data_IF_896906447912
#
_entry.id   IF_896906447912
#
_cell.length_a   1.000
_cell.length_b   1.000
_cell.length_c   1.000
_cell.angle_alpha   90.00
_cell.angle_beta   90.00
_cell.angle_gamma   90.00
#
_symmetry.space_group_name_H-M   'P 1'
#
loop_
_entity.id
_entity.type
_entity.pdbx_description
1 polymer ?
#
# COMPACT_ATOMS: atom_id res chain seq x y z
N UNK A 1 19.60 10.03 24.32
CA UNK A 1 20.03 9.07 23.66
C UNK A 1 19.10 8.26 22.36
N UNK A 2 19.95 7.49 21.05
CA UNK A 2 19.29 6.77 20.11
C UNK A 2 19.14 5.13 20.66
N UNK A 3 17.73 5.48 20.96
CA UNK A 3 17.23 4.11 21.53
C UNK A 3 17.88 2.94 20.28
N UNK A 4 18.19 1.67 20.96
CA UNK A 4 18.62 0.80 20.15
C UNK A 4 18.36 -0.60 20.41
N UNK A 5 16.86 -0.85 19.56
CA UNK A 5 16.18 -2.44 19.39
C UNK A 5 17.14 -3.58 18.89
N UNK A 6 17.15 -4.80 19.34
CA UNK A 6 17.33 -6.09 18.99
C UNK A 6 16.40 -6.69 18.17
N UNK A 7 16.49 -6.06 16.54
CA UNK A 7 15.33 -6.50 15.76
C UNK A 7 15.65 -8.14 15.52
N UNK A 8 16.49 -8.78 15.77
CA UNK A 8 16.50 -10.24 15.82
C UNK A 8 15.76 -10.92 16.89
N UNK A 9 16.05 -10.71 18.39
CA UNK A 9 14.88 -10.81 19.55
C UNK A 9 13.76 -10.48 18.93
N UNK A 10 13.29 -8.91 18.36
CA UNK A 10 12.21 -8.25 17.95
C UNK A 10 11.40 -9.52 16.83
N UNK A 11 11.90 -10.11 15.97
CA UNK A 11 11.63 -10.74 14.54
C UNK A 11 10.75 -12.41 15.91
N UNK A 12 11.66 -12.75 16.31
CA UNK A 12 11.24 -14.28 17.02
C UNK A 12 10.13 -13.82 17.87
N UNK A 13 10.08 -13.12 18.57
CA UNK A 13 9.10 -12.85 19.35
C UNK A 13 7.60 -12.72 18.38
N UNK A 14 8.26 -11.68 17.47
CA UNK A 14 6.77 -11.65 15.95
C UNK A 14 6.13 -13.18 15.98
N UNK A 15 7.08 -13.76 14.75
CA UNK A 15 6.93 -14.95 14.59
C UNK A 15 6.42 -15.78 15.02
N UNK A 16 6.14 -16.28 17.03
CA UNK A 16 5.85 -17.43 17.27
C UNK A 16 4.61 -16.81 17.70
N UNK A 17 4.15 -15.65 18.02
CA UNK A 17 3.03 -15.03 18.30
C UNK A 17 2.07 -14.25 17.41
N UNK A 18 1.86 -14.50 15.90
CA UNK A 18 1.08 -14.17 14.67
C UNK A 18 0.27 -15.12 14.85
N UNK A 19 -1.12 -14.35 14.16
CA UNK A 19 -1.86 -15.57 13.92
C UNK A 19 -1.54 -16.08 12.53
N UNK A 20 -2.62 -17.08 12.56
CA UNK A 20 -1.95 -17.93 10.78
C UNK A 20 -2.22 -17.54 9.72
N UNK A 21 -2.98 -16.18 9.46
CA UNK A 21 -3.34 -15.20 8.30
C UNK A 21 -1.51 -14.41 7.90
N UNK A 22 -1.34 -13.77 9.11
CA UNK A 22 -0.13 -13.16 9.41
C UNK A 22 1.26 -13.78 9.60
N UNK A 23 1.18 -14.81 9.70
CA UNK A 23 2.01 -15.81 9.44
C UNK A 23 2.53 -16.56 8.13
N UNK A 24 1.13 -16.27 7.35
CA UNK A 24 1.10 -17.13 5.89
C UNK A 24 1.99 -15.82 5.22
N UNK A 25 1.34 -14.54 5.19
CA UNK A 25 1.65 -13.39 4.55
C UNK A 25 3.26 -12.99 5.12
N UNK A 26 3.93 -13.57 6.12
CA UNK A 26 5.03 -12.99 7.19
C UNK A 26 6.40 -14.46 6.36
N UNK A 27 5.67 -15.43 6.66
CA UNK A 27 6.61 -16.81 5.82
C UNK A 27 6.52 -16.49 4.08
N UNK A 28 6.23 -15.47 3.46
CA UNK A 28 7.02 -14.64 2.43
C UNK A 28 8.10 -14.39 2.45
N UNK A 29 8.32 -13.53 3.55
CA UNK A 29 9.81 -12.47 4.24
C UNK A 29 10.60 -13.33 4.68
N UNK A 30 10.47 -14.25 5.23
CA UNK A 30 11.77 -15.05 5.97
C UNK A 30 11.81 -16.41 4.89
N UNK A 31 11.18 -17.19 4.11
CA UNK A 31 10.97 -17.97 3.36
C UNK A 31 11.60 -18.00 2.00
N UNK A 32 12.13 -19.08 1.58
CA UNK A 32 13.28 -19.30 0.44
C UNK A 32 12.20 -19.13 -1.13
N UNK A 33 10.72 -18.86 -1.02
CA UNK A 33 9.69 -19.35 -1.66
C UNK A 33 8.77 -18.44 -1.56
N UNK A 34 9.15 -17.08 -2.10
CA UNK A 34 8.76 -15.91 -2.30
C UNK A 34 7.39 -16.13 -3.63
N UNK A 35 6.00 -16.14 -3.16
CA UNK A 35 4.82 -16.01 -4.70
C UNK A 35 5.35 -14.85 -5.34
N UNK A 36 5.26 -15.43 -6.78
CA UNK A 36 5.43 -14.36 -8.13
C UNK A 36 5.16 -13.44 -7.95
N UNK A 37 3.72 -13.03 -7.50
CA UNK A 37 2.75 -12.17 -7.19
C UNK A 37 3.03 -11.25 -6.66
N UNK A 38 4.01 -11.08 -5.62
CA UNK A 38 4.39 -9.99 -3.98
C UNK A 38 5.75 -10.01 -4.87
N UNK A 39 6.28 -10.73 -5.20
CA UNK A 39 7.79 -10.47 -5.82
C UNK A 39 7.74 -9.55 -6.88
N UNK A 40 7.01 -9.64 -7.69
CA UNK A 40 7.22 -8.75 -9.09
C UNK A 40 6.11 -7.44 -8.91
N UNK A 41 5.05 -7.13 -7.25
CA UNK A 41 4.64 -6.44 -7.12
C UNK A 41 5.62 -5.01 -6.96
N UNK A 42 5.64 -3.98 -7.92
CA UNK A 42 6.32 -3.13 -8.04
C UNK A 42 6.47 -2.17 -6.68
N UNK A 43 4.92 -1.80 -6.47
CA UNK A 43 5.02 -0.96 -5.07
C UNK A 43 5.16 -1.60 -3.62
N UNK A 44 5.61 -2.86 -3.59
CA UNK A 44 5.92 -3.78 -2.49
C UNK A 44 7.51 -3.94 -2.54
N UNK A 45 8.36 -3.61 -4.01
CA UNK A 45 9.57 -3.81 -4.05
C UNK A 45 10.26 -3.07 -3.05
N UNK A 46 10.48 -1.77 -2.76
CA UNK A 46 10.89 -0.71 -2.11
C UNK A 46 10.39 -1.04 -0.80
N UNK A 47 9.37 -1.76 -0.17
CA UNK A 47 9.28 -2.03 1.37
C UNK A 47 9.97 -3.64 1.19
N UNK A 48 9.92 -4.26 0.73
CA UNK A 48 10.77 -5.32 0.91
C UNK A 48 12.23 -5.41 0.99
N UNK A 49 13.15 -4.63 -0.22
CA UNK A 49 14.53 -4.51 -0.17
C UNK A 49 14.24 -3.72 0.98
N UNK A 50 13.78 -2.94 1.86
CA UNK A 50 13.98 -2.19 3.01
C UNK A 50 14.10 -2.89 4.58
N UNK A 51 13.00 -4.08 3.81
CA UNK A 51 12.98 -4.79 5.27
C UNK A 51 13.73 -6.17 5.18
N UNK A 52 14.39 -6.22 3.87
CA UNK A 52 15.74 -7.15 3.70
C UNK A 52 16.84 -6.54 4.30
N UNK A 53 17.01 -5.22 4.02
CA UNK A 53 18.22 -4.35 4.50
C UNK A 53 18.03 -4.23 6.18
N UNK A 54 17.02 -4.16 6.60
CA UNK A 54 16.69 -4.25 8.28
C UNK A 54 17.09 -6.16 8.68
N UNK A 55 16.90 -6.75 8.19
CA UNK A 55 16.52 -7.81 8.35
C UNK A 55 18.69 -8.49 8.63
N UNK A 56 19.14 -7.88 8.10
CA UNK A 56 20.67 -7.60 8.29
C UNK A 56 21.27 -7.34 9.38
N UNK A 57 20.66 -6.04 10.04
CA UNK A 57 21.13 -5.67 11.19
C UNK A 57 21.16 -5.79 12.41
N UNK A 58 21.83 -5.85 13.00
CA UNK A 58 21.67 -6.66 14.54
C UNK A 58 20.70 -5.98 15.93
N UNK A 59 20.99 -4.42 15.29
CA UNK A 59 20.35 -3.49 16.32
C UNK A 59 19.65 -2.37 15.01
N UNK A 60 18.07 -1.64 15.68
CA UNK A 60 17.86 -1.08 14.42
C UNK A 60 17.27 0.32 15.43
N UNK A 61 17.43 1.53 15.03
CA UNK A 61 16.66 2.93 15.90
C UNK A 61 15.49 3.06 15.94
N UNK A 62 15.23 3.65 16.23
CA UNK A 62 13.36 3.83 16.77
C UNK A 62 12.98 4.63 15.39
N UNK A 63 13.56 5.33 14.45
CA UNK A 63 13.19 5.61 12.92
C UNK A 63 12.77 4.31 12.34
N UNK A 64 13.77 3.62 12.05
CA UNK A 64 13.85 1.79 11.95
C UNK A 64 12.84 1.64 12.04
N UNK A 65 11.96 1.33 13.63
CA UNK A 65 11.06 0.36 14.09
C UNK A 65 9.70 1.40 14.19
N UNK A 66 9.88 2.37 13.87
CA UNK A 66 8.79 3.27 13.21
C UNK A 66 8.39 3.17 11.65
N UNK A 67 9.54 2.80 11.09
CA UNK A 67 9.01 2.02 9.25
C UNK A 67 8.55 0.91 9.56
N UNK A 68 9.19 0.02 10.60
CA UNK A 68 8.82 -1.41 10.52
C UNK A 68 7.32 -1.48 10.82
N UNK A 69 6.34 -0.79 11.63
CA UNK A 69 5.77 -0.72 12.19
C UNK A 69 4.52 -0.21 10.36
N UNK A 70 5.22 0.77 9.82
CA UNK A 70 4.55 1.22 8.61
C UNK A 70 4.19 -0.05 7.70
N UNK A 71 5.43 -0.47 7.46
CA UNK A 71 6.11 -1.33 6.42
C UNK A 71 5.02 -2.94 6.53
N UNK A 72 4.84 -3.22 7.56
CA UNK A 72 3.86 -4.15 8.28
C UNK A 72 3.02 -3.93 7.83
N UNK A 73 2.17 -2.74 8.35
CA UNK A 73 0.65 -2.08 7.51
C UNK A 73 0.60 -2.17 6.50
N UNK A 74 1.29 -1.96 5.43
CA UNK A 74 1.20 -2.02 4.16
C UNK A 74 1.06 -3.35 3.88
N UNK A 75 1.99 -4.56 4.50
CA UNK A 75 1.75 -5.57 3.95
C UNK A 75 0.44 -6.58 4.80
N UNK A 76 -0.61 -5.34 5.22
CA UNK A 76 -1.95 -5.79 6.32
C UNK A 76 -1.47 -6.83 7.01
N UNK A 77 -0.26 -6.82 7.69
CA UNK A 77 0.15 -8.30 8.70
C UNK A 77 -0.30 -7.07 9.90
N UNK A 78 -1.38 -7.31 10.47
CA UNK A 78 -2.25 -5.91 11.74
C UNK A 78 -1.66 -6.67 13.36
N UNK A 79 -1.84 -7.89 13.24
CA UNK A 79 -1.13 -8.61 14.91
C UNK A 79 0.22 -7.81 14.48
N UNK A 80 1.08 -7.73 13.26
CA UNK A 80 2.56 -7.96 13.66
C UNK A 80 2.77 -6.96 13.85
N UNK A 81 1.76 -5.50 13.13
CA UNK A 81 1.82 -3.75 13.41
C UNK A 81 1.21 -3.44 15.01
N UNK A 82 0.50 -4.77 15.73
CA UNK A 82 -0.48 -4.48 16.94
C UNK A 82 0.98 -4.57 17.89
N UNK A 83 1.70 -6.20 17.95
CA UNK A 83 2.82 -6.33 18.39
C UNK A 83 3.94 -5.54 18.62
N UNK A 84 4.02 -4.76 17.19
CA UNK A 84 5.65 -3.88 17.48
C UNK A 84 5.18 -2.63 18.31
N UNK A 85 3.85 -1.78 17.83
CA UNK A 85 3.33 -1.08 18.73
C UNK A 85 3.00 -1.09 20.29
N UNK A 86 2.61 -2.59 20.80
CA UNK A 86 2.78 -2.73 22.52
C UNK A 86 4.21 -2.81 22.41
N UNK A 87 5.47 -3.51 21.93
CA UNK A 87 6.65 -3.42 22.40
C UNK A 87 7.50 -1.84 22.41
N UNK A 88 7.03 -1.30 21.65
CA UNK A 88 7.06 0.62 21.66
C UNK A 88 6.82 1.24 22.69
N UNK A 89 5.43 1.01 23.19
CA UNK A 89 4.69 1.47 24.26
C UNK A 89 5.68 1.09 25.39
N UNK A 90 5.99 -0.38 26.03
CA UNK A 90 6.85 -0.60 26.89
C UNK A 90 8.26 -0.20 27.31
N UNK A 91 8.81 0.20 25.93
CA UNK A 91 10.08 0.53 25.90
C UNK A 91 9.94 1.95 25.99
N UNK A 92 8.98 2.64 25.54
CA UNK A 92 8.45 4.38 26.48
C UNK A 92 8.49 4.80 27.26
N UNK A 93 7.73 3.23 28.35
CA UNK A 93 7.46 3.67 29.53
C UNK A 93 8.44 2.75 30.68
N UNK A 94 9.80 2.35 30.10
CA UNK A 94 10.66 1.58 30.75
C UNK A 94 11.67 3.00 31.05
N UNK A 95 11.80 3.87 30.09
CA UNK A 95 12.60 4.86 29.94
C UNK A 95 12.11 5.98 30.63
N UNK A 96 10.68 5.97 30.95
CA UNK A 96 9.90 7.24 31.53
C UNK A 96 10.38 6.81 33.11
N UNK A 97 9.88 5.64 33.72
CA UNK A 97 10.22 5.06 35.19
C UNK A 97 12.08 5.11 35.42
N UNK A 98 12.82 4.92 34.49
CA UNK A 98 14.34 5.44 34.61
C UNK A 98 14.27 6.73 34.98
N UNK A 99 13.94 7.66 34.18
CA UNK A 99 14.46 9.12 34.10
C UNK A 99 13.48 9.68 35.43
N UNK A 100 12.77 9.13 35.89
CA UNK A 100 12.04 9.73 37.33
C UNK A 100 12.74 9.63 38.37
N UNK A 101 13.46 7.70 38.26
CA UNK A 101 14.12 7.46 39.21
C UNK A 101 15.14 8.11 39.40
N UNK A 102 16.40 8.56 38.13
CA UNK A 102 16.98 9.61 38.17
C UNK A 102 17.26 10.90 38.64
N UNK A 103 16.28 11.50 38.17
CA UNK A 103 15.58 12.75 38.79
C UNK A 103 15.36 12.52 39.82
N UNK A 104 14.56 11.71 41.28
CA UNK A 104 14.47 11.58 42.90
C UNK A 104 16.10 11.11 43.23
N UNK A 105 16.86 10.84 42.99
CA UNK A 105 18.28 10.64 43.01
C UNK A 105 18.88 11.76 43.01
N UNK A 106 18.52 12.08 42.38
CA UNK A 106 19.52 13.88 42.28
C UNK A 106 19.24 14.37 43.36
N UNK A 107 18.18 14.71 43.75
CA UNK A 107 17.11 15.52 44.51
C UNK A 107 17.11 14.98 45.92
N UNK A 108 17.38 13.75 45.87
CA UNK A 108 18.21 13.31 47.12
C UNK A 108 19.72 13.56 47.30
N UNK A 109 20.49 13.55 46.42
CA UNK A 109 21.94 14.19 46.40
C UNK A 109 22.33 15.29 46.68
N UNK A 110 20.81 16.37 46.17
CA UNK A 110 21.54 17.80 46.25
C UNK A 110 20.86 18.07 47.67
N UNK A 111 19.80 17.48 48.33
CA UNK A 111 19.65 17.30 49.64
C UNK A 111 20.39 16.96 50.68
N UNK A 112 21.25 16.11 50.37
CA UNK A 112 22.44 15.53 51.25
C UNK A 112 23.70 16.78 50.79
N UNK A 113 24.07 16.86 49.53
CA UNK A 113 24.92 18.50 49.43
C UNK A 113 24.76 19.74 49.74
N UNK A 114 22.81 20.23 50.60
CA UNK A 114 22.82 21.21 50.82
C UNK A 114 23.06 21.23 52.42
N UNK A 115 23.76 19.86 52.77
CA UNK A 115 23.96 19.91 54.20
C UNK A 115 25.48 20.18 54.53
N UNK A 116 26.44 19.66 53.35
CA UNK A 116 27.59 19.71 53.19
C UNK A 116 28.06 21.18 52.93
N UNK A 117 27.59 22.02 51.98
CA UNK A 117 27.83 22.91 51.28
C UNK A 117 27.74 24.21 52.28
N UNK A 118 26.92 24.13 53.50
CA UNK A 118 26.59 25.37 54.50
C UNK A 118 28.14 24.93 55.19
N UNK A 119 29.06 24.89 55.31
CA UNK A 119 30.51 24.50 55.07
C UNK A 119 31.89 25.32 54.51
N UNK A 120 30.99 25.59 53.66
CA UNK A 120 32.44 26.47 52.37
C UNK A 120 31.87 27.35 51.66
N UNK A 121 31.85 28.22 52.23
CA UNK A 121 31.66 29.64 51.91
C UNK A 121 33.33 30.28 51.91
N UNK A 122 34.04 30.69 50.85
CA UNK A 122 34.68 31.75 50.75
C UNK A 122 35.57 31.18 49.35
N UNK A 123 35.76 32.39 48.94
CA UNK A 123 36.61 33.31 47.39
C UNK A 123 36.47 32.27 46.47
N UNK A 124 36.61 32.95 45.36
CA UNK A 124 36.82 34.09 44.93
C UNK A 124 37.12 33.92 43.31
N UNK A 125 36.21 35.02 42.40
CA UNK A 125 36.50 35.59 41.02
C UNK A 125 37.39 34.82 40.27
N UNK A 126 36.65 35.06 38.51
CA UNK A 126 37.39 35.46 37.33
C UNK A 126 38.35 35.68 36.85
N UNK A 127 38.71 35.52 35.71
CA UNK A 127 37.43 35.48 33.99
C UNK A 127 38.50 34.81 32.99
N UNK A 128 38.04 34.17 31.92
CA UNK A 128 38.19 34.12 30.59
C UNK A 128 38.98 34.08 29.53
N UNK A 129 39.07 33.24 28.42
CA UNK A 129 38.96 33.68 27.03
C UNK A 129 38.44 33.33 25.92
N UNK A 130 38.22 33.84 25.06
CA UNK A 130 37.95 33.15 23.70
C UNK A 130 39.23 32.08 22.55
N UNK A 131 38.68 31.29 21.51
CA UNK A 131 38.70 31.35 20.54
C UNK A 131 38.12 30.26 19.54
N UNK A 132 37.64 31.07 18.00
CA UNK A 132 36.87 29.79 17.34
C UNK A 132 38.11 30.14 15.91
N UNK A 133 38.16 29.03 15.47
CA UNK A 133 38.86 28.39 14.15
C UNK A 133 37.48 27.76 13.23
N UNK A 134 37.80 28.73 11.95
CA UNK A 134 36.94 28.30 10.70
C UNK A 134 37.68 27.20 9.99
N UNK A 135 36.64 25.95 9.39
CA UNK A 135 37.38 25.16 8.14
C UNK A 135 36.83 25.03 7.14
N UNK A 136 37.41 25.54 5.91
CA UNK A 136 37.42 25.92 4.64
C UNK A 136 36.90 24.02 3.60
N UNK A 137 35.75 24.07 3.12
CA UNK A 137 35.34 23.18 2.65
C UNK A 137 35.83 23.61 1.32
N UNK A 138 36.14 22.60 0.29
CA UNK A 138 36.27 22.33 -1.14
C UNK A 138 35.59 21.16 -1.87
N UNK A 139 34.92 21.55 -2.95
CA UNK A 139 34.10 20.29 -3.25
C UNK A 139 34.99 19.86 -4.08
N UNK A 140 34.28 18.55 -4.86
CA UNK A 140 35.11 17.66 -5.67
C UNK A 140 34.05 17.14 -6.64
N UNK A 141 34.18 17.29 -8.09
CA UNK A 141 34.35 17.22 -9.39
C UNK A 141 33.84 15.74 -9.41
N UNK A 142 32.52 15.23 -9.97
CA UNK A 142 32.27 13.84 -10.50
C UNK A 142 32.20 13.97 -11.91
N UNK A 143 32.62 13.35 -13.28
CA UNK A 143 32.34 12.99 -14.40
C UNK A 143 31.13 12.12 -14.38
N UNK A 144 30.17 12.39 -15.16
CA UNK A 144 29.07 11.32 -15.54
C UNK A 144 29.61 11.22 -17.34
N UNK A 145 29.50 10.07 -17.92
CA UNK A 145 30.07 9.56 -19.10
C UNK A 145 28.66 8.43 -19.18
N UNK A 146 28.12 8.71 -20.00
CA UNK A 146 27.35 7.49 -20.95
C UNK A 146 27.12 5.88 -20.80
N UNK A 147 25.74 5.72 -20.82
CA UNK A 147 25.93 4.21 -22.14
C UNK A 147 24.07 4.58 -22.18
N UNK A 148 24.00 4.57 -23.45
CA UNK A 148 22.89 3.91 -24.08
C UNK A 148 22.89 2.65 -23.81
N UNK A 149 21.87 1.30 -23.78
CA UNK A 149 21.69 0.31 -24.53
C UNK A 149 20.22 -0.14 -24.70
N UNK A 150 20.28 -0.74 -25.79
CA UNK A 150 18.74 -1.13 -26.04
C UNK A 150 18.83 -2.77 -25.83
N UNK A 151 17.37 -3.48 -25.61
CA UNK A 151 17.13 -4.61 -25.51
C UNK A 151 16.33 -5.01 -25.73
N UNK A 152 15.42 -5.86 -27.06
CA UNK A 152 14.72 -6.89 -27.15
C UNK A 152 14.14 -7.76 -25.97
N UNK A 153 12.72 -7.92 -26.38
CA UNK A 153 11.85 -8.38 -25.01
C UNK A 153 11.76 -9.74 -25.74
N UNK A 154 11.48 -10.49 -25.13
CA UNK A 154 11.38 -12.23 -25.82
C UNK A 154 10.30 -12.45 -25.36
N UNK A 155 9.53 -12.98 -26.38
CA UNK A 155 7.79 -13.58 -26.01
C UNK A 155 7.87 -15.27 -24.57
N UNK A 156 7.47 -15.20 -23.82
CA UNK A 156 7.36 -16.38 -22.66
C UNK A 156 6.32 -16.70 -23.15
N UNK A 157 6.58 -18.78 -23.46
CA UNK A 157 5.59 -19.42 -23.65
C UNK A 157 4.39 -19.48 -22.68
N UNK A 158 2.69 -20.05 -23.00
CA UNK A 158 2.22 -20.19 -22.85
C UNK A 158 2.11 -21.29 -21.62
N UNK A 159 3.15 -22.01 -21.14
CA UNK A 159 3.52 -22.95 -20.26
C UNK A 159 3.16 -23.38 -19.03
N UNK A 160 2.77 -22.26 -18.42
CA UNK A 160 2.81 -21.78 -17.02
C UNK A 160 1.55 -22.84 -16.42
N UNK A 161 0.28 -22.23 -17.28
CA UNK A 161 -0.69 -22.16 -16.58
C UNK A 161 -0.88 -24.24 -16.68
N UNK A 162 -0.83 -24.64 -17.65
CA UNK A 162 -0.84 -26.60 -17.08
C UNK A 162 0.09 -26.39 -16.23
N UNK A 163 0.83 -25.93 -15.46
CA UNK A 163 1.67 -26.13 -14.22
C UNK A 163 0.99 -25.84 -13.16
N UNK A 164 0.26 -24.57 -12.99
CA UNK A 164 -0.35 -24.45 -11.87
C UNK A 164 -1.88 -24.95 -11.66
N UNK A 165 -2.29 -25.68 -13.00
CA UNK A 165 -3.65 -26.37 -12.89
C UNK A 165 -3.49 -27.91 -12.27
N UNK A 166 -2.18 -28.75 -12.73
CA UNK A 166 -1.49 -29.82 -12.43
C UNK A 166 -1.26 -29.75 -10.90
N UNK A 167 -0.86 -28.64 -10.07
CA UNK A 167 -0.86 -28.42 -8.95
C UNK A 167 -1.98 -28.53 -8.09
N UNK A 168 -3.02 -27.68 -8.88
CA UNK A 168 -3.98 -27.63 -8.04
C UNK A 168 -5.10 -29.12 -7.76
N UNK A 169 -4.94 -29.67 -9.38
CA UNK A 169 -5.58 -31.27 -9.57
C UNK A 169 -4.82 -32.39 -8.40
N UNK A 170 -3.02 -32.01 -7.98
CA UNK A 170 -3.03 -32.82 -7.07
C UNK A 170 -3.24 -32.52 -5.49
N UNK A 171 -3.68 -31.43 -5.25
CA UNK A 171 -4.32 -30.85 -3.74
C UNK A 171 -5.82 -31.41 -3.68
N UNK A 172 -6.29 -31.02 -4.87
CA UNK A 172 -7.78 -32.13 -4.46
C UNK A 172 -8.03 -33.36 -4.61
N UNK A 173 -6.98 -34.28 -5.30
CA UNK A 173 -6.87 -35.44 -4.86
C UNK A 173 -5.40 -35.90 -3.52
N UNK A 174 -5.38 -35.41 -2.69
CA UNK A 174 -4.99 -35.22 -1.32
C UNK A 174 -6.12 -34.94 -0.26
N UNK A 175 -6.73 -33.85 -0.69
CA UNK A 175 -8.04 -33.43 0.45
C UNK A 175 -9.48 -34.51 0.01
N UNK A 176 -9.08 -35.36 -0.74
CA UNK A 176 -10.23 -36.41 -1.30
C UNK A 176 -9.55 -37.75 -0.08
N UNK A 177 -8.76 -38.07 0.11
CA UNK A 177 -7.95 -38.75 0.89
C UNK A 177 -8.35 -38.51 2.49
N UNK A 178 -8.31 -37.55 3.18
CA UNK A 178 -8.54 -35.93 4.62
C UNK A 178 -9.97 -36.43 4.60
N UNK A 179 -10.34 -36.69 5.75
CA UNK A 179 -11.68 -36.87 6.08
C UNK A 179 -11.89 -35.43 6.36
N UNK A 180 -11.92 -34.74 5.24
CA UNK A 180 -12.37 -32.94 5.15
C UNK A 180 -13.67 -33.56 4.62
N UNK A 181 -14.96 -32.35 5.11
CA UNK A 181 -15.79 -32.19 4.83
C UNK A 181 -16.45 -32.48 3.32
N UNK A 182 -17.48 -32.73 2.72
CA UNK A 182 -17.53 -32.13 1.30
C UNK A 182 -18.30 -30.89 1.51
N UNK A 183 -18.71 -30.42 2.99
CA UNK A 183 -18.56 -28.69 2.68
C UNK A 183 -17.07 -27.67 2.77
N UNK A 184 -16.39 -28.44 3.16
CA UNK A 184 -14.58 -28.05 2.88
C UNK A 184 -14.30 -27.90 1.52
N UNK A 185 -14.74 -29.44 1.36
CA UNK A 185 -14.09 -28.80 -0.94
C UNK A 185 -14.71 -28.43 -1.17
N UNK A 186 -16.36 -28.08 -1.15
CA UNK A 186 -17.34 -27.23 -2.13
C UNK A 186 -16.98 -25.82 -1.70
N UNK A 187 -16.39 -25.35 -0.26
CA UNK A 187 -15.82 -24.00 0.04
C UNK A 187 -14.44 -23.93 -1.20
N UNK A 188 -13.72 -24.87 -0.94
CA UNK A 188 -12.27 -25.09 -1.52
C UNK A 188 -12.73 -24.42 -3.44
N UNK A 189 -13.24 -25.78 -3.48
CA UNK A 189 -13.75 -25.77 -4.83
C UNK A 189 -14.22 -24.20 -5.53
N UNK A 190 -15.58 -23.69 -4.57
CA UNK A 190 -15.89 -22.18 -4.87
C UNK A 190 -14.64 -20.93 -4.77
N UNK A 191 -14.02 -21.32 -3.65
CA UNK A 191 -12.60 -20.45 -3.90
C UNK A 191 -11.86 -20.26 -4.65
N UNK A 192 -11.77 -21.30 -5.48
CA UNK A 192 -10.78 -21.80 -6.82
C UNK A 192 -11.46 -20.61 -7.56
N UNK A 193 -13.09 -21.12 -8.16
CA UNK A 193 -13.65 -20.47 -8.85
C UNK A 193 -13.08 -18.75 -9.14
N UNK A 194 -14.12 -18.49 -7.92
CA UNK A 194 -13.73 -16.69 -7.74
C UNK A 194 -11.94 -16.37 -8.23
N UNK A 195 -11.31 -17.56 -8.05
CA UNK A 195 -9.32 -16.88 -8.13
C UNK A 195 -9.36 -17.28 -9.34
N UNK A 196 -9.92 -17.77 -10.32
CA UNK A 196 -9.82 -18.00 -11.41
C UNK A 196 -10.78 -17.17 -12.80
N UNK A 197 -11.75 -16.32 -11.94
CA UNK A 197 -13.01 -15.26 -12.34
C UNK A 197 -12.37 -14.06 -12.15
N UNK A 198 -11.50 -13.51 -11.10
CA UNK A 198 -11.27 -12.51 -10.31
C UNK A 198 -9.79 -12.03 -10.99
N UNK A 199 -9.60 -10.83 -11.38
CA UNK A 199 -8.17 -10.60 -11.47
C UNK A 199 -7.90 -9.22 -11.01
N UNK A 200 -7.06 -9.18 -10.12
CA UNK A 200 -6.93 -8.28 -9.29
C UNK A 200 -5.86 -7.12 -10.51
N UNK A 201 -6.53 -5.77 -10.63
CA UNK A 201 -5.38 -4.80 -11.29
C UNK A 201 -4.33 -4.51 -10.47
N UNK A 202 -3.63 -3.28 -11.19
CA UNK A 202 -2.20 -2.11 -10.40
C UNK A 202 -2.79 -1.75 -9.26
N UNK A 203 -2.48 -1.74 -8.44
CA UNK A 203 -2.22 -0.30 -7.83
C UNK A 203 -1.53 0.74 -8.11
N UNK A 204 -2.45 1.93 -8.61
CA UNK A 204 -1.76 3.04 -8.99
C UNK A 204 -2.30 3.83 -8.34
N UNK A 205 -1.13 5.31 -8.08
CA UNK A 205 -0.81 5.98 -7.20
C UNK A 205 -0.08 5.84 -5.26
N UNK A 206 -0.59 6.47 -4.45
CA UNK A 206 0.49 6.15 -3.22
C UNK A 206 -0.36 5.48 -2.66
N UNK A 207 -0.16 3.86 -1.91
CA UNK A 207 -0.89 3.45 -1.14
C UNK A 207 -0.70 4.06 0.54
N UNK A 208 -0.24 5.56 0.52
CA UNK A 208 0.43 5.91 1.53
C UNK A 208 -0.95 6.99 1.75
N UNK A 209 -1.60 7.33 2.00
CA UNK A 209 -2.78 8.49 3.07
C UNK A 209 -4.15 8.73 2.74
N UNK A 210 -4.71 9.23 3.55
CA UNK A 210 -6.17 8.99 3.42
C UNK A 210 -6.74 7.50 3.55
N UNK A 211 -8.20 7.86 3.74
CA UNK A 211 -8.35 6.16 4.12
C UNK A 211 -9.11 5.45 2.85
N UNK A 212 -8.76 4.11 3.52
CA UNK A 212 -9.05 2.92 2.58
C UNK A 212 -10.27 2.96 2.41
N UNK A 213 -10.60 2.55 1.50
CA UNK A 213 -11.96 2.31 0.89
C UNK A 213 -12.26 0.68 -0.20
N UNK A 214 -13.22 0.33 0.02
CA UNK A 214 -13.31 -1.01 -0.80
C UNK A 214 -14.96 -1.50 -1.27
N UNK A 215 -15.22 -0.68 -2.90
CA UNK A 215 -16.10 -0.89 -2.84
C UNK A 215 -17.33 -2.01 -3.03
N UNK A 216 -16.66 -2.80 -3.04
CA UNK A 216 -17.39 -4.05 -3.16
C UNK A 216 -17.98 -4.49 -1.43
N UNK A 217 -17.29 -4.09 -0.54
CA UNK A 217 -17.86 -3.97 0.91
C UNK A 217 -18.87 -2.83 1.12
N UNK A 218 -18.66 -1.79 0.67
CA UNK A 218 -19.59 -0.28 0.89
C UNK A 218 -20.52 -0.63 -0.11
N UNK A 219 -20.51 -1.28 -1.46
CA UNK A 219 -21.76 -1.23 -1.65
C UNK A 219 -22.59 -2.74 -1.85
N UNK A 220 -21.97 -3.93 -1.33
CA UNK A 220 -22.08 -5.05 -1.40
C UNK A 220 -22.61 -5.91 -2.69
N UNK A 221 -21.52 -5.68 -3.34
CA UNK A 221 -21.02 -6.11 -4.64
C UNK A 221 -20.88 -7.42 -4.51
N UNK A 222 -21.53 -8.17 -5.85
CA UNK A 222 -21.29 -9.61 -5.82
C UNK A 222 -20.56 -9.54 -7.52
N UNK A 223 -20.09 -10.82 -7.77
CA UNK A 223 -19.58 -11.24 -9.39
C UNK A 223 -19.98 -11.02 -10.62
N UNK A 224 -21.87 -10.77 -10.21
CA UNK A 224 -22.76 -10.45 -11.03
C UNK A 224 -22.99 -8.87 -10.82
N UNK A 225 -22.04 -7.94 -10.01
CA UNK A 225 -22.30 -6.60 -10.38
C UNK A 225 -21.27 -5.97 -11.17
N UNK A 226 -21.30 -4.85 -12.21
CA UNK A 226 -20.14 -4.62 -12.42
C UNK A 226 -20.56 -2.68 -12.31
N UNK A 227 -19.47 -1.87 -12.93
CA UNK A 227 -19.32 -0.84 -13.27
C UNK A 227 -20.01 -0.88 -14.43
N UNK A 228 -20.74 0.60 -14.24
CA UNK A 228 -21.98 0.80 -15.01
C UNK A 228 -22.31 2.39 -15.11
N UNK A 229 -21.16 3.28 -14.61
CA UNK A 229 -21.25 4.92 -14.61
C UNK A 229 -20.22 4.99 -13.58
N UNK A 230 -19.79 6.41 -14.05
CA UNK A 230 -18.53 7.26 -13.87
C UNK A 230 -18.76 8.60 -13.31
N UNK A 231 -19.04 9.19 -12.32
CA UNK A 231 -19.19 10.99 -12.10
C UNK A 231 -17.98 11.39 -11.38
N UNK A 232 -17.48 12.24 -12.45
CA UNK A 232 -16.07 13.13 -11.83
C UNK A 232 -15.96 14.31 -11.51
N UNK A 233 -15.48 15.08 -10.55
CA UNK A 233 -15.11 16.52 -10.59
C UNK A 233 -13.49 16.66 -10.61
N UNK A 234 -13.12 17.58 -10.64
CA UNK A 234 -11.56 17.87 -10.53
C UNK A 234 -11.25 19.46 -11.02
N UNK A 235 -9.55 19.44 -10.48
CA UNK A 235 -9.82 21.06 -10.96
C UNK A 235 -8.16 21.07 -11.78
N UNK A 236 -7.74 21.92 -12.20
CA UNK A 236 -6.92 22.24 -13.48
C UNK A 236 -5.85 20.86 -13.58
N UNK A 237 -5.71 20.39 -12.56
CA UNK A 237 -4.08 19.13 -11.58
C UNK A 237 -4.63 18.78 -11.67
N UNK A 238 -5.45 18.04 -10.63
CA UNK A 238 -5.86 17.07 -9.85
C UNK A 238 -7.96 16.48 -10.36
N UNK A 239 -7.44 14.98 -9.96
CA UNK A 239 -9.03 14.61 -10.17
C UNK A 239 -9.52 14.45 -8.19
N UNK A 240 -10.04 15.79 -8.04
CA UNK A 240 -10.35 15.59 -6.71
C UNK A 240 -11.20 14.85 -5.76
N UNK A 241 -12.35 14.47 -7.00
CA UNK A 241 -13.62 13.22 -6.55
C UNK A 241 -13.97 12.28 -7.55
N UNK A 242 -14.63 10.98 -7.57
CA UNK A 242 -14.61 10.28 -8.49
C UNK A 242 -16.14 9.52 -7.83
N UNK A 243 -17.26 9.44 -8.44
CA UNK A 243 -18.13 8.76 -7.74
C UNK A 243 -18.27 7.12 -8.85
N UNK A 244 -18.65 6.19 -7.98
CA UNK A 244 -18.54 4.98 -9.23
C UNK A 244 -19.52 4.32 -9.09
N UNK A 245 -20.77 3.67 -10.05
CA UNK A 245 -22.45 3.78 -10.07
C UNK A 245 -22.34 2.26 -10.81
N UNK A 246 -22.53 1.68 -9.89
CA UNK A 246 -23.32 -0.36 -9.90
C UNK A 246 -24.19 -0.79 -10.80
N UNK A 247 -24.17 -1.65 -11.13
CA UNK A 247 -25.58 -2.28 -11.85
C UNK A 247 -26.33 -2.93 -10.90
N UNK A 248 -26.28 -2.87 -9.52
CA UNK A 248 -27.14 -3.06 -8.80
C UNK A 248 -27.66 -1.71 -7.88
N UNK A 249 -27.59 -0.72 -8.82
CA UNK A 249 -28.30 0.89 -8.20
C UNK A 249 -27.49 1.74 -7.04
N UNK A 250 -26.24 1.13 -6.17
CA UNK A 250 -25.25 1.66 -5.89
C UNK A 250 -24.53 1.97 -6.20
N UNK A 251 -23.87 2.99 -5.57
CA UNK A 251 -23.10 4.05 -5.97
C UNK A 251 -21.85 4.60 -4.82
N UNK A 252 -20.68 4.96 -4.83
CA UNK A 252 -20.36 5.70 -4.05
C UNK A 252 -19.05 6.52 -4.35
N UNK A 253 -19.09 7.59 -3.85
CA UNK A 253 -17.99 8.46 -3.84
C UNK A 253 -16.81 8.86 -2.69
N UNK A 254 -15.49 8.78 -3.93
CA UNK A 254 -13.99 8.85 -3.34
C UNK A 254 -13.69 10.42 -3.43
N UNK A 255 -12.48 10.32 -2.38
CA UNK A 255 -12.21 12.09 -2.79
C UNK A 255 -13.28 12.68 -2.07
N UNK A 256 -12.96 14.03 -1.76
CA UNK A 256 -14.23 15.25 -1.53
C UNK A 256 -13.55 16.40 -2.18
N UNK A 257 -15.12 17.04 -3.18
CA UNK A 257 -14.83 18.62 -3.20
C UNK A 257 -14.23 19.84 -2.24
N UNK A 258 -13.42 19.99 -2.47
CA UNK A 258 -12.76 20.80 -1.39
C UNK A 258 -13.49 22.12 -1.59
N UNK A 259 -13.85 22.80 -2.22
CA UNK A 259 -14.15 23.77 -3.38
C UNK A 259 -15.10 23.74 -4.24
N UNK A 260 -16.17 24.46 -4.17
CA UNK A 260 -17.08 24.79 -5.41
C UNK A 260 -15.81 25.46 -6.34
N UNK A 261 -14.87 24.72 -6.71
CA UNK A 261 -14.33 24.78 -7.86
C UNK A 261 -15.09 24.83 -9.18
N UNK A 262 -14.67 26.21 -9.82
CA UNK A 262 -14.92 26.28 -11.20
C UNK A 262 -14.89 24.84 -12.14
N UNK A 263 -14.64 24.08 -11.17
CA UNK A 263 -14.08 21.94 -11.85
C UNK A 263 -15.22 21.28 -12.99
N UNK A 264 -14.55 21.12 -13.86
CA UNK A 264 -15.83 20.20 -14.57
C UNK A 264 -16.18 19.36 -13.77
N UNK A 265 -17.24 19.00 -14.24
CA UNK A 265 -17.96 17.73 -13.82
C UNK A 265 -18.70 17.02 -15.20
N UNK A 266 -17.71 15.67 -15.19
CA UNK A 266 -18.78 15.39 -16.43
C UNK A 266 -19.00 13.38 -15.98
N UNK A 267 -19.86 12.79 -16.46
CA UNK A 267 -20.56 11.63 -16.51
C UNK A 267 -20.41 10.86 -17.78
N UNK A 268 -19.98 9.79 -17.39
CA UNK A 268 -19.82 8.80 -18.09
C UNK A 268 -20.51 7.29 -18.00
N UNK A 269 -21.67 7.42 -18.53
CA UNK A 269 -22.86 6.53 -18.56
C UNK A 269 -22.61 5.41 -19.44
N UNK A 270 -22.75 3.85 -19.28
CA UNK A 270 -22.27 2.77 -20.25
C UNK A 270 -24.13 2.03 -20.80
N UNK A 271 -24.09 1.92 -21.81
CA UNK A 271 -24.96 1.53 -22.60
C UNK A 271 -24.98 -0.12 -22.03
N UNK A 272 -26.40 -0.38 -22.00
CA UNK A 272 -26.92 -1.95 -21.77
C UNK A 272 -26.14 -3.50 -22.17
N UNK A 273 -25.51 -3.15 -23.19
CA UNK A 273 -24.60 -4.16 -23.89
C UNK A 273 -22.74 -3.90 -23.97
N UNK A 274 -23.06 -2.44 -23.13
CA UNK A 274 -21.01 -1.89 -22.95
C UNK A 274 -20.51 -2.44 -22.14
N UNK A 275 -19.47 -2.33 -21.71
CA UNK A 275 -18.57 -2.75 -20.65
C UNK A 275 -17.65 -2.38 -20.51
N UNK A 276 -16.86 -1.48 -19.17
CA UNK A 276 -15.50 -1.52 -19.44
C UNK A 276 -14.71 -2.38 -19.28
N UNK A 277 -13.50 -2.63 -20.34
CA UNK A 277 -12.91 -3.64 -20.21
C UNK A 277 -10.85 -2.89 -20.41
N UNK A 278 -11.18 -1.48 -20.15
CA UNK A 278 -9.76 -0.82 -19.77
C UNK A 278 -9.89 0.51 -18.95
N UNK A 279 -9.10 0.82 -18.58
CA UNK A 279 -8.60 2.22 -17.79
C UNK A 279 -7.03 2.55 -18.05
N UNK A 280 -7.06 3.63 -18.29
CA UNK A 280 -6.20 4.71 -18.83
C UNK A 280 -5.44 5.18 -17.13
N UNK A 281 -4.66 5.57 -16.48
CA UNK A 281 -4.86 6.03 -15.26
C UNK A 281 -3.26 7.20 -15.30
N UNK A 282 -3.95 8.25 -14.83
CA UNK A 282 -2.58 9.47 -15.27
C UNK A 282 -2.31 9.38 -12.82
N UNK A 283 -0.72 9.07 -13.14
CA UNK A 283 -0.24 9.25 -12.04
C UNK A 283 0.47 10.76 -11.74
N UNK A 284 0.50 11.33 -10.73
CA UNK A 284 2.02 12.49 -10.44
C UNK A 284 1.94 13.02 -9.16
N UNK A 285 3.40 13.83 -8.93
CA UNK A 285 3.59 14.47 -7.59
C UNK A 285 2.43 15.89 -8.03
N UNK A 286 2.05 16.11 -6.83
CA UNK A 286 0.94 17.47 -6.41
C UNK A 286 1.67 17.99 -5.13
N UNK A 287 1.39 19.40 -5.27
CA UNK A 287 1.88 20.23 -3.70
C UNK A 287 0.37 20.57 -3.68
N UNK A 288 0.31 19.73 -2.67
CA UNK A 288 -0.33 19.74 -1.60
C UNK A 288 -0.22 20.25 -0.19
N UNK A 289 -0.31 21.00 0.34
CA UNK A 289 -0.30 21.22 1.35
C UNK A 289 -0.01 20.48 2.41
N UNK A 290 0.83 19.56 2.26
CA UNK A 290 0.91 18.61 3.40
C UNK A 290 1.96 18.89 4.64
N UNK A 291 2.09 19.45 5.77
CA UNK A 291 3.27 19.58 6.59
C UNK A 291 4.45 18.67 6.66
N UNK A 292 3.84 17.27 6.68
CA UNK A 292 4.40 15.96 6.87
C UNK A 292 5.09 15.30 5.44
N UNK A 293 4.53 16.12 3.77
CA UNK A 293 5.49 15.68 2.80
C UNK A 293 5.60 16.91 1.96
N UNK A 294 6.62 17.72 2.37
CA UNK A 294 7.47 19.05 2.10
C UNK A 294 7.60 19.10 0.45
N UNK A 295 7.67 17.56 0.07
CA UNK A 295 8.20 17.52 -1.68
C UNK A 295 7.08 17.10 -2.38
N UNK A 296 5.31 17.27 -1.85
CA UNK A 296 3.98 17.37 -2.48
C UNK A 296 3.36 15.75 -2.02
N UNK A 297 2.34 15.25 -2.77
CA UNK A 297 2.37 13.93 -2.36
C UNK A 297 1.76 13.74 -4.07
N UNK A 298 1.96 12.25 -3.96
CA UNK A 298 1.97 11.34 -5.45
C UNK A 298 0.25 10.81 -5.22
N UNK A 299 -0.48 10.72 -6.25
CA UNK A 299 -1.84 11.22 -6.13
C UNK A 299 -2.30 10.15 -7.83
N UNK A 300 -3.12 9.95 -7.77
CA UNK A 300 -3.97 9.57 -9.44
C UNK A 300 -4.49 10.90 -9.47
N UNK A 301 -4.30 11.51 -10.50
CA UNK A 301 -4.34 12.83 -11.16
C UNK A 301 -5.67 13.22 -12.28
N UNK A 302 -5.85 11.77 -13.07
CA UNK A 302 -6.64 11.68 -14.12
C UNK A 302 -6.72 10.28 -14.23
N UNK A 303 -7.95 10.15 -15.39
CA UNK A 303 -8.45 8.95 -15.62
C UNK A 303 -9.01 8.92 -16.59
N UNK A 304 -9.25 7.76 -17.86
CA UNK A 304 -10.19 7.35 -18.95
C UNK A 304 -10.02 5.85 -19.01
N UNK A 305 -11.67 5.72 -19.05
CA UNK A 305 -11.86 4.65 -19.36
C UNK A 305 -12.47 3.97 -20.71
N UNK A 306 -12.13 3.07 -20.74
CA UNK A 306 -12.71 2.52 -21.98
C UNK A 306 -13.85 0.72 -22.50
N UNK A 307 -14.11 0.88 -23.60
CA UNK A 307 -15.13 0.07 -23.39
C UNK A 307 -15.02 -1.16 -24.55
N UNK A 308 -15.57 -2.23 -24.31
CA UNK A 308 -15.41 -2.93 -25.03
C UNK A 308 -15.93 -2.75 -26.58
N UNK A 309 -16.87 -1.84 -27.22
CA UNK A 309 -17.05 -1.37 -27.66
C UNK A 309 -16.43 -0.06 -28.60
N UNK A 310 -15.44 -0.06 -28.10
CA UNK A 310 -14.41 1.36 -28.66
C UNK A 310 -15.10 2.25 -28.39
N UNK A 311 -15.61 2.77 -27.55
CA UNK A 311 -16.12 4.08 -26.91
C UNK A 311 -14.89 4.65 -25.66
N UNK A 312 -14.26 5.47 -25.67
CA UNK A 312 -13.93 6.15 -24.34
C UNK A 312 -14.39 7.49 -23.74
N UNK A 313 -13.99 7.25 -22.53
CA UNK A 313 -14.93 8.45 -21.66
C UNK A 313 -13.80 9.49 -22.06
N UNK A 314 -14.20 10.93 -22.03
CA UNK A 314 -13.17 11.89 -21.82
C UNK A 314 -12.58 11.85 -20.64
N UNK A 315 -11.33 12.12 -20.70
CA UNK A 315 -10.45 12.19 -19.67
C UNK A 315 -10.99 13.73 -18.57
N UNK A 316 -11.36 12.48 -17.22
CA UNK A 316 -11.39 13.01 -16.11
C UNK A 316 -9.59 13.84 -15.41
N UNK A 317 -9.80 14.60 -15.02
CA UNK A 317 -8.91 15.07 -14.26
C UNK A 317 -6.95 16.02 -15.40
N UNK A 318 -5.83 15.06 -15.05
CA UNK A 318 -4.88 16.15 -15.96
C UNK A 318 -4.37 14.96 -16.53
N UNK A 319 -4.16 15.09 -17.84
CA UNK A 319 -2.93 14.37 -18.42
C UNK A 319 -1.66 13.97 -17.97
N UNK A 320 -1.26 15.39 -17.17
CA UNK A 320 0.04 15.59 -16.54
C UNK A 320 0.61 15.52 -15.77
N UNK A 321 0.58 14.02 -16.14
CA UNK A 321 1.15 12.98 -15.52
C UNK A 321 1.74 11.97 -15.80
N UNK A 322 2.40 10.40 -15.32
CA UNK A 322 2.69 9.52 -15.48
C UNK A 322 1.63 8.26 -16.39
N UNK A 323 1.31 8.33 -17.27
CA UNK A 323 0.24 7.69 -17.82
C UNK A 323 0.56 5.56 -17.77
N UNK A 324 -0.49 5.58 -17.33
CA UNK A 324 -0.60 3.93 -16.88
C UNK A 324 -1.73 2.94 -17.92
N UNK A 325 -1.79 2.35 -18.97
CA UNK A 325 -2.59 1.31 -19.11
C UNK A 325 -2.99 0.22 -18.43
N UNK A 326 -4.19 0.04 -18.07
CA UNK A 326 -4.61 -1.83 -17.81
C UNK A 326 -5.81 -2.07 -18.35
N UNK A 327 -5.27 -2.52 -19.53
CA UNK A 327 -6.34 -3.08 -20.80
C UNK A 327 -6.34 -4.56 -20.25
N UNK A 328 -7.54 -5.39 -20.23
CA UNK A 328 -8.11 -6.87 -20.00
C UNK A 328 -9.15 -7.25 -21.13
N UNK A 329 -8.65 -7.41 -22.08
CA UNK A 329 -9.64 -7.91 -23.13
C UNK A 329 -10.34 -9.25 -22.39
N UNK A 330 -11.83 -9.21 -22.80
CA UNK A 330 -12.20 -10.49 -22.20
C UNK A 330 -12.88 -10.43 -20.52
N UNK A 331 -12.64 -8.99 -20.10
CA UNK A 331 -12.74 -9.11 -18.99
C UNK A 331 -13.87 -7.07 -18.62
N UNK A 332 -14.57 -7.50 -17.67
CA UNK A 332 -15.37 -6.57 -17.50
C UNK A 332 -14.91 -5.79 -15.77
N UNK A 333 -15.08 -4.57 -15.86
CA UNK A 333 -14.78 -3.91 -14.54
C UNK A 333 -15.60 -4.05 -13.53
N UNK A 334 -15.64 -4.61 -12.38
CA UNK A 334 -16.30 -5.14 -11.77
C UNK A 334 -16.09 -4.31 -10.79
N UNK A 335 -15.38 -3.82 -9.90
CA UNK A 335 -15.15 -2.72 -8.40
C UNK A 335 -14.30 -1.96 -8.66
N UNK A 336 -13.84 -0.86 -7.58
CA UNK A 336 -12.48 -0.63 -7.26
C UNK A 336 -12.33 -0.69 -6.17
N UNK A 337 -11.52 -0.43 -5.73
CA UNK A 337 -10.46 -0.34 -4.18
C UNK A 337 -9.52 0.21 -3.69
N UNK A 338 -8.99 1.16 -2.92
CA UNK A 338 -7.90 2.66 -3.03
C UNK A 338 -8.08 2.67 -1.37
N UNK A 339 -7.57 4.14 -2.12
CA UNK A 339 -7.15 5.47 -0.66
C UNK A 339 -7.67 6.62 -1.18
N UNK A 340 -8.60 7.77 -0.16
CA UNK A 340 -9.00 8.86 -1.09
C UNK A 340 -9.14 9.57 0.71
N UNK A 341 -8.86 10.15 0.47
CA UNK A 341 -9.62 11.60 1.25
C UNK A 341 -9.93 12.80 0.54
N UNK A 342 -9.16 13.95 0.81
CA UNK A 342 -9.37 15.25 -0.22
C UNK A 342 -8.97 15.02 -1.39
N UNK A 343 -8.39 14.09 -1.83
CA UNK A 343 -7.93 13.88 -3.46
C UNK A 343 -8.38 12.42 -3.13
N UNK A 344 -8.01 11.47 -4.62
CA UNK A 344 -7.47 10.47 -4.97
C UNK A 344 -6.35 9.61 -4.34
N UNK A 345 -5.80 9.24 -3.69
CA UNK A 345 -4.56 8.95 -3.24
C UNK A 345 -4.02 7.57 -4.25
N UNK A 346 -4.64 6.65 -4.27
CA UNK A 346 -4.48 5.42 -4.64
C UNK A 346 -5.74 4.60 -5.29
N UNK A 347 -6.09 4.08 -6.52
CA UNK A 347 -6.83 3.18 -7.07
C UNK A 347 -6.43 1.51 -7.38
N UNK A 348 -6.79 0.66 -7.18
CA UNK A 348 -7.10 -0.35 -7.90
C UNK A 348 -8.43 -1.31 -8.12
N UNK A 349 -8.02 -1.52 -9.85
CA UNK A 349 -8.68 -2.10 -10.67
C UNK A 349 -9.63 -3.57 -10.37
N UNK A 350 -10.64 -4.14 -9.94
CA UNK A 350 -10.74 -5.32 -9.76
C UNK A 350 -11.81 -5.97 -11.08
N UNK A 351 -11.51 -6.73 -11.69
CA UNK A 351 -12.23 -6.99 -12.79
C UNK A 351 -12.27 -8.71 -12.94
N UNK A 352 -13.50 -8.48 -13.67
CA UNK A 352 -14.45 -9.89 -13.63
C UNK A 352 -13.94 -10.81 -15.44
N UNK A 353 -13.39 -11.87 -15.09
CA UNK A 353 -13.43 -12.64 -16.28
C UNK A 353 -15.26 -12.84 -17.20
N UNK A 354 -15.43 -12.24 -18.29
CA UNK A 354 -16.52 -12.29 -19.01
C UNK A 354 -16.66 -13.70 -19.01
N UNK A 355 -17.56 -14.34 -18.59
CA UNK A 355 -17.87 -15.85 -18.85
C UNK A 355 -19.10 -15.33 -20.42
N UNK A 356 -18.57 -15.75 -20.86
CA UNK A 356 -19.15 -16.02 -22.90
C UNK A 356 -20.50 -15.88 -22.11
N UNK A 357 -21.19 -14.38 -22.39
CA UNK A 357 -22.88 -14.29 -22.25
C UNK A 357 -23.09 -14.83 -23.95
N UNK A 358 -22.40 -15.34 -24.77
CA UNK A 358 -22.77 -16.15 -26.03
C UNK A 358 -23.27 -17.79 -25.95
N UNK A 359 -24.31 -17.98 -25.22
CA UNK A 359 -25.44 -18.77 -25.32
C UNK A 359 -26.54 -18.62 -25.36
N UNK A 360 -26.99 -17.47 -24.95
CA UNK A 360 -28.38 -16.78 -25.11
C UNK A 360 -29.10 -16.28 -26.42
N UNK A 361 -28.36 -15.81 -27.18
CA UNK A 361 -28.46 -15.23 -28.04
C UNK A 361 -28.63 -15.59 -29.58
N UNK A 362 -29.08 -17.13 -29.90
CA UNK A 362 -29.48 -17.51 -31.18
C UNK A 362 -30.01 -19.06 -31.01
N UNK A 363 -30.98 -18.51 -30.47
CA UNK A 363 -32.33 -19.95 -30.96
C UNK A 363 -32.85 -19.03 -32.44
N UNK A 364 -33.20 -19.74 -33.50
CA UNK A 364 -33.51 -19.23 -34.61
C UNK A 364 -34.69 -19.68 -34.57
N UNK A 365 -35.74 -18.78 -34.71
CA UNK A 365 -37.10 -18.70 -34.60
C UNK A 365 -37.33 -19.09 -35.67
N UNK A 366 -37.31 -20.31 -35.90
CA UNK A 366 -38.31 -21.14 -37.26
C UNK A 366 -39.48 -21.42 -37.18
#
# INVERSE_FOLDING_TARGET
MNEQFDFRALLIKLQDSLSDDDRRRLHFLVGDVIPRQIRDDPSLSGTLNLLESLFDQQRINEQDFDYLIYAFGGLRCYDAVKRLKEHQRYHKRQHEDETILSESAKDDAQDKMSVINFSRVMSSDIPKAHESITIENKPVIINQQNSQNSSHVPEIPIKSEEKLLNVYLKNIKQMTKSRLTIFQLVLFILNIIDLILIKVGFLHGNGFGGDSFNDAEDCSLTFNDRLIGITASWSTDKLECVTFTYSNGKSKQHGRTIYPSVGHTYEFELNSNEYIDGVTVYTGIRWIVNRFKPNGTFLVVGLRFHTNQGRQSELFGSSNGTENDEYLPNHTLGYVRGQAFAYINALQFIWYKETSRTASAILPTY
#
